data_IF_541932782199
#
_entry.id   IF_541932782199
#
_cell.length_a   1.000
_cell.length_b   1.000
_cell.length_c   1.000
_cell.angle_alpha   90.00
_cell.angle_beta   90.00
_cell.angle_gamma   90.00
#
_symmetry.space_group_name_H-M   'P 1'
#
loop_
_entity.id
_entity.type
_entity.pdbx_description
1 polymer ?
#
# COMPACT_ATOMS: atom_id res chain seq x y z
N UNK A 1 2.18 -4.95 -2.04
CA UNK A 1 1.02 -5.35 -2.48
C UNK A 1 0.43 -3.58 -2.67
N UNK A 2 -0.17 -3.37 -3.67
CA UNK A 2 -1.11 -2.19 -3.53
C UNK A 2 -2.83 -2.83 -3.83
N UNK A 3 -3.57 -2.49 -2.91
CA UNK A 3 -4.98 -2.36 -2.80
C UNK A 3 -5.61 -1.98 -4.00
N UNK A 4 -6.69 -3.22 -4.65
CA UNK A 4 -7.08 -2.51 -5.91
C UNK A 4 -8.50 -1.84 -4.89
N UNK A 5 -8.75 -0.69 -5.19
CA UNK A 5 -10.38 -0.30 -4.92
C UNK A 5 -11.45 -1.37 -4.44
N UNK A 6 -11.96 -1.74 -3.47
CA UNK A 6 -13.08 -2.34 -3.19
C UNK A 6 -12.47 -3.92 -2.81
N UNK A 7 -11.24 -3.81 -2.35
CA UNK A 7 -10.84 -5.19 -2.02
C UNK A 7 -10.76 -4.16 -0.30
N UNK A 8 -11.34 -5.14 0.59
CA UNK A 8 -11.28 -5.09 2.09
C UNK A 8 -10.55 -6.37 2.56
N UNK A 9 -10.30 -6.10 4.29
CA UNK A 9 -9.70 -7.33 4.91
C UNK A 9 -10.76 -6.85 6.00
N UNK A 10 -10.42 -8.15 6.80
CA UNK A 10 -10.98 -8.72 7.74
C UNK A 10 -9.91 -8.77 8.78
N UNK A 11 -10.05 -8.51 10.02
CA UNK A 11 -9.33 -8.51 11.26
C UNK A 11 -9.35 -8.47 12.43
N UNK A 12 -8.87 -8.67 13.73
CA UNK A 12 -9.08 -9.02 14.86
C UNK A 12 -8.43 -8.15 15.91
N UNK A 13 -8.73 -7.42 16.86
CA UNK A 13 -7.64 -6.46 17.64
C UNK A 13 -8.41 -6.85 19.20
N UNK A 14 -7.60 -7.80 19.58
CA UNK A 14 -7.60 -8.13 21.30
C UNK A 14 -7.01 -7.35 22.35
N UNK A 15 -7.29 -6.37 23.00
CA UNK A 15 -6.80 -5.52 23.70
C UNK A 15 -6.96 -6.93 25.37
N UNK A 16 -5.99 -6.65 26.48
CA UNK A 16 -6.49 -7.03 27.54
C UNK A 16 -7.72 -6.76 28.46
N UNK A 17 -7.68 -5.37 28.40
CA UNK A 17 -8.80 -4.63 28.87
C UNK A 17 -9.99 -3.65 27.61
N UNK A 18 -10.81 -3.28 28.16
CA UNK A 18 -11.82 -2.07 27.77
C UNK A 18 -10.97 -0.99 27.79
N UNK A 19 -10.47 -0.74 29.16
CA UNK A 19 -9.43 0.41 29.47
C UNK A 19 -8.57 0.55 28.35
N UNK A 20 -7.85 -0.21 28.11
CA UNK A 20 -6.46 -0.32 27.22
C UNK A 20 -7.18 -0.21 25.70
N UNK A 21 -8.12 -1.01 25.16
CA UNK A 21 -9.01 -0.35 24.06
C UNK A 21 -9.45 1.30 24.25
N UNK A 22 -10.06 2.00 25.12
CA UNK A 22 -10.12 3.06 24.98
C UNK A 22 -8.61 3.90 25.09
N UNK A 23 -7.80 3.86 25.62
CA UNK A 23 -6.61 4.64 25.54
C UNK A 23 -5.72 4.46 24.50
N UNK A 24 -6.16 3.26 23.80
CA UNK A 24 -5.18 3.06 22.19
C UNK A 24 -6.63 3.93 21.09
N UNK A 25 -7.48 4.31 21.60
CA UNK A 25 -8.46 5.02 20.74
C UNK A 25 -8.41 6.70 20.86
N UNK A 26 -8.05 6.74 22.17
CA UNK A 26 -7.76 7.96 22.46
C UNK A 26 -6.61 8.49 22.24
N UNK A 27 -5.20 7.73 22.44
CA UNK A 27 -4.30 7.87 21.69
C UNK A 27 -4.28 8.44 20.12
N UNK A 28 -4.49 7.82 19.60
CA UNK A 28 -4.49 7.90 18.09
C UNK A 28 -6.05 8.58 17.52
N UNK A 29 -6.81 8.91 18.34
CA UNK A 29 -8.08 10.40 17.75
C UNK A 29 -8.87 9.46 16.90
N UNK A 30 -9.22 7.94 17.50
CA UNK A 30 -10.04 7.14 16.70
C UNK A 30 -11.77 7.39 17.74
N UNK A 31 -12.64 6.91 17.08
CA UNK A 31 -13.99 6.71 17.64
C UNK A 31 -13.42 5.21 17.93
N UNK A 32 -13.96 4.59 19.13
CA UNK A 32 -14.33 3.51 19.50
C UNK A 32 -14.85 2.39 18.31
N UNK A 33 -15.78 2.97 18.31
CA UNK A 33 -16.62 1.66 16.83
C UNK A 33 -17.25 2.99 15.93
N UNK A 34 -17.32 2.32 15.06
CA UNK A 34 -17.57 2.90 13.72
C UNK A 34 -16.86 2.94 12.85
N UNK A 35 -16.27 4.32 11.64
CA UNK A 35 -15.46 4.53 11.03
C UNK A 35 -14.29 5.17 11.18
N UNK A 36 -13.32 4.79 11.14
CA UNK A 36 -11.90 5.56 11.08
C UNK A 36 -11.40 5.96 9.61
N UNK A 37 -10.63 6.62 9.87
CA UNK A 37 -9.07 6.63 9.13
C UNK A 37 -8.15 6.70 9.22
N UNK A 38 -6.91 6.07 8.95
CA UNK A 38 -6.14 5.63 9.46
C UNK A 38 -4.58 5.24 8.02
N UNK A 39 -3.67 5.81 8.24
CA UNK A 39 -2.65 5.45 7.16
C UNK A 39 -1.72 4.30 7.73
N UNK A 40 -1.95 3.11 7.08
CA UNK A 40 -0.91 1.86 7.25
C UNK A 40 -0.22 2.12 6.23
N UNK A 41 1.12 1.65 6.27
CA UNK A 41 2.18 1.25 5.85
C UNK A 41 3.53 2.15 5.54
N UNK A 42 4.61 1.73 5.13
CA UNK A 42 5.50 2.48 4.44
C UNK A 42 5.76 3.93 3.50
N UNK A 43 4.31 3.99 2.78
CA UNK A 43 4.53 4.69 1.86
C UNK A 43 3.83 5.92 2.17
N UNK A 44 3.53 6.39 3.00
CA UNK A 44 2.29 7.09 3.80
C UNK A 44 2.90 8.55 3.21
N UNK A 45 3.83 8.96 2.31
CA UNK A 45 4.28 10.23 1.87
C UNK A 45 3.70 10.24 0.22
N UNK A 46 3.70 9.04 -0.33
CA UNK A 46 3.79 9.03 -1.84
C UNK A 46 1.99 8.91 -2.49
N UNK A 47 0.75 9.07 -1.40
CA UNK A 47 -0.40 9.09 -1.44
C UNK A 47 -0.99 7.82 -1.14
N UNK A 48 -0.81 6.73 -0.95
CA UNK A 48 -0.69 5.05 -0.89
C UNK A 48 -1.21 5.21 0.94
N UNK A 49 -1.88 4.55 1.03
CA UNK A 49 -1.77 3.89 2.76
C UNK A 49 -3.21 4.19 3.52
N UNK A 50 -3.76 5.08 2.94
CA UNK A 50 -4.77 5.20 3.96
C UNK A 50 -5.76 4.84 3.44
N UNK A 51 -6.23 4.17 4.32
CA UNK A 51 -7.62 3.16 4.64
C UNK A 51 -8.56 3.45 5.35
N UNK A 52 -9.95 3.39 5.06
CA UNK A 52 -11.39 3.21 6.25
C UNK A 52 -11.13 2.03 6.64
N UNK A 53 -11.41 1.95 8.22
CA UNK A 53 -11.19 0.99 9.20
C UNK A 53 -12.43 1.12 9.88
N UNK A 54 -13.17 -0.10 10.12
CA UNK A 54 -14.36 -0.21 10.81
C UNK A 54 -14.04 -0.94 11.94
N UNK A 55 -14.67 -0.17 13.28
CA UNK A 55 -14.45 -1.14 14.19
C UNK A 55 -16.57 -1.55 14.82
N UNK A 56 -16.37 -2.47 15.10
CA UNK A 56 -17.13 -3.33 15.71
C UNK A 56 -16.99 -4.19 16.82
N UNK A 57 -17.93 -4.34 18.00
CA UNK A 57 -17.78 -5.18 19.19
C UNK A 57 -17.79 -6.40 18.27
N UNK A 58 -16.75 -7.76 18.50
CA UNK A 58 -17.11 -9.14 18.00
C UNK A 58 -18.69 -9.29 18.69
N UNK A 59 -19.47 -9.37 17.51
CA UNK A 59 -21.01 -9.94 17.68
C UNK A 59 -20.48 -11.41 18.34
N UNK A 60 -20.63 -11.46 19.83
CA UNK A 60 -20.22 -13.18 19.95
C UNK A 60 -19.05 -13.54 20.15
N UNK A 61 -18.76 -14.80 21.16
CA UNK A 61 -17.29 -14.82 21.48
C UNK A 61 -16.35 -14.99 20.72
N UNK A 62 -16.88 -15.31 19.10
CA UNK A 62 -15.85 -16.03 18.21
C UNK A 62 -14.99 -15.63 17.75
N UNK A 63 -14.17 -15.79 17.75
CA UNK A 63 -12.77 -15.11 16.36
C UNK A 63 -13.05 -15.73 15.33
N UNK A 64 -13.19 -14.23 14.64
CA UNK A 64 -13.57 -14.75 12.97
C UNK A 64 -12.60 -15.54 12.04
N UNK A 65 -11.28 -15.55 12.71
CA UNK A 65 -9.97 -16.32 12.14
C UNK A 65 -10.10 -17.98 13.13
N UNK A 66 -10.33 -17.51 14.34
CA UNK A 66 -10.47 -19.13 15.01
C UNK A 66 -11.45 -19.72 15.18
N UNK A 67 -12.50 -19.52 14.63
CA UNK A 67 -14.07 -20.29 14.40
C UNK A 67 -14.71 -20.17 15.48
N UNK A 68 -14.09 -21.35 15.96
CA UNK A 68 -14.73 -21.78 17.53
C UNK A 68 -13.86 -21.75 18.79
N UNK A 69 -14.37 -21.91 19.64
CA UNK A 69 -13.70 -22.36 20.90
C UNK A 69 -12.77 -23.23 20.56
N UNK A 70 -12.04 -23.59 21.18
CA UNK A 70 -11.32 -24.67 21.34
C UNK A 70 -11.49 -26.00 21.45
N UNK A 71 -12.77 -26.16 22.76
CA UNK A 71 -13.41 -27.20 23.21
C UNK A 71 -14.40 -27.55 21.92
N UNK A 72 -15.03 -26.94 20.61
CA UNK A 72 -15.81 -27.25 19.68
C UNK A 72 -14.47 -27.97 18.65
N UNK A 73 -13.27 -27.41 18.44
CA UNK A 73 -12.28 -27.82 17.47
C UNK A 73 -11.60 -28.97 18.58
N UNK A 74 -11.21 -29.70 19.45
CA UNK A 74 -10.40 -30.74 19.58
C UNK A 74 -12.26 -32.03 20.25
N UNK A 75 -11.92 -33.01 19.04
CA UNK A 75 -13.12 -33.38 18.86
C UNK A 75 -12.84 -35.41 20.25
N UNK A 76 -13.75 -36.18 20.16
CA UNK A 76 -13.22 -36.92 21.06
C UNK A 76 -12.12 -38.43 19.59
N UNK A 77 -12.26 -37.34 18.85
CA UNK A 77 -11.07 -39.03 18.04
C UNK A 77 -9.60 -37.95 18.13
N UNK A 78 -9.31 -37.15 18.62
CA UNK A 78 -7.95 -36.56 19.37
C UNK A 78 -7.42 -36.92 20.27
N UNK A 79 -8.36 -37.67 20.94
CA UNK A 79 -8.12 -38.50 21.76
C UNK A 79 -7.98 -40.39 22.22
N UNK A 80 -6.72 -40.70 22.42
CA UNK A 80 -6.74 -42.35 22.45
C UNK A 80 -8.07 -42.97 23.23
N UNK A 81 -8.72 -44.23 23.44
CA UNK A 81 -9.57 -44.94 24.58
C UNK A 81 -9.31 -44.75 25.54
N UNK A 82 -8.11 -44.48 26.15
CA UNK A 82 -7.80 -44.26 27.59
C UNK A 82 -7.82 -42.64 28.30
N UNK A 83 -8.44 -41.55 27.08
CA UNK A 83 -7.97 -40.42 27.38
C UNK A 83 -6.99 -40.02 27.95
N UNK A 84 -5.59 -40.53 27.83
CA UNK A 84 -4.80 -40.36 28.71
C UNK A 84 -3.64 -39.27 27.33
N UNK A 85 -3.85 -39.68 26.40
CA UNK A 85 -2.98 -38.93 25.05
C UNK A 85 -4.47 -38.12 24.29
N UNK A 86 -3.10 -36.90 23.94
CA UNK A 86 -4.45 -35.95 22.91
C UNK A 86 -3.60 -35.68 21.47
N UNK A 87 -3.94 -35.74 20.41
CA UNK A 87 -3.43 -35.42 19.53
C UNK A 87 -3.57 -34.39 18.85
N UNK A 88 -2.98 -33.32 18.29
CA UNK A 88 -3.49 -32.01 17.90
C UNK A 88 -2.84 -31.08 16.86
N UNK A 89 -3.11 -30.45 16.22
CA UNK A 89 -2.61 -29.72 15.14
C UNK A 89 -2.56 -28.19 15.04
N UNK A 90 -1.08 -28.07 16.27
CA UNK A 90 -0.78 -26.36 16.08
C UNK A 90 -0.69 -25.58 15.11
N UNK A 91 -1.20 -24.57 14.73
CA UNK A 91 -1.04 -23.64 13.37
C UNK A 91 -0.85 -22.16 13.72
N UNK A 92 0.54 -21.91 13.40
CA UNK A 92 0.74 -20.10 13.43
C UNK A 92 -0.18 -19.02 12.55
N UNK A 93 -1.04 -18.51 13.39
CA UNK A 93 -1.70 -17.35 12.20
C UNK A 93 -1.14 -16.31 12.48
N UNK A 94 -0.21 -15.44 13.35
CA UNK A 94 0.94 -14.62 12.74
C UNK A 94 2.03 -15.04 13.34
N UNK A 95 3.30 -14.45 12.76
CA UNK A 95 4.81 -14.97 12.51
C UNK A 95 5.19 -14.67 14.43
N UNK A 96 6.08 -16.15 14.53
CA UNK A 96 6.42 -16.24 16.02
C UNK A 96 7.66 -16.14 15.95
N UNK A 97 8.27 -15.66 17.38
CA UNK A 97 9.84 -14.97 17.34
C UNK A 97 9.75 -15.85 18.69
N UNK A 98 10.43 -17.01 18.47
CA UNK A 98 10.75 -18.10 19.62
C UNK A 98 12.19 -18.46 19.52
N UNK A 99 12.71 -18.14 20.99
CA UNK A 99 14.40 -18.44 20.97
C UNK A 99 14.32 -19.45 21.86
N UNK A 100 15.28 -20.28 21.72
CA UNK A 100 16.24 -21.58 22.14
C UNK A 100 16.63 -21.06 23.55
N UNK A 101 16.97 -21.94 24.58
CA UNK A 101 17.64 -21.74 25.68
C UNK A 101 19.13 -21.42 25.52
N UNK A 102 19.97 -20.76 24.26
CA UNK A 102 20.72 -20.42 23.98
C UNK A 102 20.79 -19.04 23.35
N UNK A 103 19.17 -18.65 23.54
CA UNK A 103 19.10 -17.16 22.87
C UNK A 103 18.87 -17.17 21.58
N UNK A 104 19.17 -18.37 20.76
CA UNK A 104 18.88 -18.85 19.32
C UNK A 104 17.80 -18.66 18.80
N UNK A 105 17.59 -17.91 17.91
CA UNK A 105 16.06 -18.41 17.23
C UNK A 105 15.96 -19.67 16.65
N UNK A 106 14.94 -19.82 17.28
CA UNK A 106 14.53 -21.47 16.62
C UNK A 106 13.84 -21.06 15.17
N UNK A 107 13.91 -22.37 14.29
CA UNK A 107 13.79 -22.58 12.70
C UNK A 107 13.16 -23.59 12.26
N UNK A 108 12.28 -24.37 13.32
CA UNK A 108 10.84 -25.26 13.31
C UNK A 108 10.71 -25.75 14.94
N UNK A 109 9.82 -26.64 14.69
CA UNK A 109 9.02 -27.09 16.11
C UNK A 109 10.09 -28.22 16.54
N UNK A 110 9.82 -28.28 17.72
CA UNK A 110 10.87 -28.98 18.73
C UNK A 110 10.17 -29.28 19.94
N UNK A 111 10.27 -30.34 20.31
CA UNK A 111 9.40 -30.87 21.75
C UNK A 111 9.57 -30.21 22.58
N UNK A 112 10.95 -29.58 22.93
CA UNK A 112 11.68 -28.79 24.40
C UNK A 112 11.10 -27.50 24.56
N UNK A 113 10.98 -26.82 22.86
CA UNK A 113 10.68 -25.46 23.47
C UNK A 113 9.27 -25.53 23.37
N UNK A 114 8.44 -26.10 22.36
CA UNK A 114 6.67 -26.01 22.11
C UNK A 114 6.16 -26.35 23.45
N UNK A 115 6.68 -27.19 24.09
CA UNK A 115 6.43 -27.74 25.64
C UNK A 115 6.56 -26.13 26.53
N UNK A 116 8.05 -26.08 26.61
CA UNK A 116 8.17 -24.37 27.38
C UNK A 116 6.88 -23.43 27.55
N UNK A 117 7.08 -23.50 25.79
CA UNK A 117 6.44 -21.88 25.31
C UNK A 117 4.58 -22.34 25.65
N UNK A 118 3.84 -23.17 25.85
CA UNK A 118 2.78 -23.75 26.23
C UNK A 118 2.55 -23.84 27.49
N UNK A 119 3.50 -23.44 28.34
CA UNK A 119 4.23 -23.46 29.60
C UNK A 119 3.22 -24.93 30.72
N UNK A 120 3.55 -26.29 29.72
CA UNK A 120 2.46 -27.25 30.29
C UNK A 120 3.74 -27.91 31.70
N UNK A 121 2.58 -28.11 32.47
CA UNK A 121 3.47 -28.68 33.53
C UNK A 121 4.81 -30.25 33.63
N UNK A 122 5.55 -30.23 34.00
CA UNK A 122 6.86 -31.18 33.86
C UNK A 122 6.47 -32.72 33.84
N UNK A 123 5.21 -33.20 34.23
CA UNK A 123 4.36 -34.64 34.14
C UNK A 123 3.92 -34.66 32.48
N UNK A 124 3.16 -33.44 32.15
CA UNK A 124 3.24 -33.57 30.56
C UNK A 124 4.14 -34.03 29.91
N UNK A 125 3.95 -34.52 28.96
CA UNK A 125 5.12 -34.80 27.85
C UNK A 125 4.31 -34.37 26.85
N UNK A 126 4.83 -33.44 25.96
CA UNK A 126 4.82 -32.99 24.53
C UNK A 126 5.82 -34.32 23.38
N UNK A 127 5.02 -34.66 22.86
CA UNK A 127 5.95 -35.32 21.19
C UNK A 127 5.46 -34.56 20.02
N UNK A 128 6.30 -34.55 19.30
CA UNK A 128 6.46 -34.16 17.73
C UNK A 128 5.89 -34.94 17.25
N UNK A 129 5.07 -35.05 15.83
CA UNK A 129 4.78 -35.95 15.34
C UNK A 129 5.83 -35.91 13.70
N UNK A 130 6.93 -37.05 13.54
CA UNK A 130 7.56 -37.17 12.45
C UNK A 130 7.12 -37.16 11.38
N UNK A 131 7.55 -35.84 10.48
CA UNK A 131 6.83 -35.87 8.83
C UNK A 131 5.59 -35.28 8.81
N UNK A 132 5.16 -34.69 9.91
CA UNK A 132 3.98 -34.18 10.58
C UNK A 132 4.26 -32.63 11.08
N UNK A 133 5.54 -31.84 10.35
CA UNK A 133 5.55 -30.55 11.14
C UNK A 133 6.03 -29.32 9.28
N UNK A 134 5.57 -28.77 9.35
CA UNK A 134 5.80 -27.77 8.53
C UNK A 134 6.19 -26.14 8.95
N UNK A 135 7.69 -25.88 8.49
CA UNK A 135 7.97 -24.55 9.16
C UNK A 135 8.67 -23.63 8.12
N UNK A 136 8.15 -22.51 8.06
CA UNK A 136 9.38 -21.68 7.06
C UNK A 136 9.55 -20.20 8.13
N UNK A 137 10.67 -20.29 7.67
CA UNK A 137 11.83 -18.95 8.33
C UNK A 137 11.74 -17.59 7.03
N UNK A 138 11.77 -16.41 8.06
CA UNK A 138 11.81 -15.26 7.33
C UNK A 138 13.00 -14.25 8.69
N UNK A 139 13.81 -13.20 8.14
CA UNK A 139 14.15 -12.05 8.33
C UNK A 139 12.97 -11.51 8.40
N UNK A 140 12.99 -11.10 9.81
CA UNK A 140 12.03 -10.03 10.27
C UNK A 140 12.48 -8.34 10.29
N UNK A 141 12.29 -7.40 9.54
CA UNK A 141 13.60 -6.16 9.53
C UNK A 141 12.16 -4.71 9.93
N UNK A 142 12.66 -4.19 10.33
CA UNK A 142 11.74 -3.00 11.05
C UNK A 142 12.76 -1.82 11.55
N UNK A 143 11.89 -0.13 11.70
CA UNK A 143 12.91 0.88 11.97
C UNK A 143 11.76 1.61 13.16
N UNK A 144 11.83 2.14 13.99
CA UNK A 144 11.31 2.52 15.21
C UNK A 144 11.42 3.86 14.98
N UNK A 145 10.38 4.04 14.82
CA UNK A 145 10.14 5.39 14.26
C UNK A 145 10.46 6.37 15.52
N UNK A 146 9.67 5.99 16.72
CA UNK A 146 10.52 7.09 18.26
C UNK A 146 11.45 7.25 17.98
N UNK A 147 12.51 6.20 17.78
CA UNK A 147 14.25 6.31 18.26
C UNK A 147 14.77 7.14 17.11
N UNK A 148 14.15 6.46 15.36
CA UNK A 148 14.74 6.76 14.19
C UNK A 148 15.31 5.93 14.19
N UNK A 149 15.82 4.99 14.37
CA UNK A 149 16.79 4.27 14.37
C UNK A 149 16.28 2.34 13.58
N UNK A 150 16.88 2.08 12.80
CA UNK A 150 16.96 0.31 12.39
C UNK A 150 16.24 -0.65 13.79
N UNK A 151 15.43 -1.24 13.89
CA UNK A 151 15.32 -2.19 14.78
C UNK A 151 15.83 -3.77 14.75
N UNK A 152 16.39 -4.08 15.88
CA UNK A 152 17.30 -5.28 15.80
C UNK A 152 16.53 -6.08 15.02
N UNK A 153 17.21 -7.45 13.92
CA UNK A 153 16.72 -8.33 13.13
C UNK A 153 16.71 -9.91 13.37
N UNK A 154 15.29 -10.24 13.42
CA UNK A 154 14.65 -11.26 13.67
C UNK A 154 14.01 -12.22 13.16
N UNK A 155 14.74 -13.32 13.64
CA UNK A 155 14.14 -14.58 12.56
C UNK A 155 12.55 -14.99 13.12
N UNK A 156 11.83 -15.14 12.31
CA UNK A 156 11.02 -15.06 12.74
C UNK A 156 10.45 -16.78 12.00
N UNK A 157 9.34 -17.76 12.75
CA UNK A 157 8.60 -18.94 12.17
C UNK A 157 7.41 -18.25 11.26
N UNK A 158 7.02 -18.55 10.28
CA UNK A 158 5.97 -17.63 9.27
C UNK A 158 4.74 -17.82 9.64
N UNK A 159 3.84 -17.18 9.59
CA UNK A 159 1.96 -17.23 9.61
C UNK A 159 2.23 -19.17 9.07
N UNK A 160 1.00 -19.75 8.93
CA UNK A 160 0.70 -21.00 8.36
C UNK A 160 2.01 -22.12 8.97
N UNK A 161 2.89 -21.87 8.94
CA UNK A 161 4.00 -23.05 10.06
C UNK A 161 2.95 -23.68 10.81
N UNK A 162 3.20 -25.10 10.72
CA UNK A 162 2.31 -25.78 11.88
C UNK A 162 3.18 -27.31 12.32
N UNK A 163 2.54 -27.52 13.01
CA UNK A 163 2.95 -28.92 13.18
C UNK A 163 1.76 -29.93 14.00
N UNK A 164 1.93 -31.44 14.15
CA UNK A 164 1.08 -32.09 14.83
C UNK A 164 1.84 -32.41 16.05
N UNK A 165 1.05 -32.42 17.25
CA UNK A 165 1.49 -32.79 18.49
C UNK A 165 0.87 -33.41 19.24
N UNK A 166 1.26 -34.80 19.86
CA UNK A 166 1.14 -35.53 20.82
C UNK A 166 1.59 -35.24 22.33
N UNK A 167 0.10 -34.62 23.33
CA UNK A 167 0.43 -34.42 24.52
C UNK A 167 -0.01 -35.86 25.47
N UNK A 168 0.64 -35.92 26.17
CA UNK A 168 0.21 -37.32 27.59
C UNK A 168 0.85 -36.91 28.31
N UNK A 169 -0.28 -37.53 30.15
CA UNK A 169 0.25 -37.37 30.70
C UNK A 169 -0.27 -36.37 31.95
N UNK A 170 -1.21 -35.98 31.27
CA UNK A 170 -2.25 -35.09 31.99
C UNK A 170 -3.35 -36.11 33.05
N UNK A 171 -4.02 -35.76 33.46
CA UNK A 171 -4.84 -36.38 34.75
C UNK A 171 -6.66 -36.37 34.28
N UNK A 172 -6.65 -35.06 33.70
CA UNK A 172 -8.04 -35.11 33.63
C UNK A 172 -8.46 -34.24 32.16
N UNK A 173 -9.14 -34.06 31.54
CA UNK A 173 -9.32 -33.22 29.95
C UNK A 173 -9.52 -32.16 30.07
N UNK A 174 -10.37 -31.70 31.12
CA UNK A 174 -10.80 -30.25 32.09
C UNK A 174 -9.19 -29.25 32.17
N UNK A 175 -8.31 -30.25 33.17
CA UNK A 175 -7.06 -29.56 33.16
C UNK A 175 -6.34 -29.16 31.92
N UNK A 176 -6.43 -30.51 30.74
CA UNK A 176 -5.62 -29.79 29.81
C UNK A 176 -6.48 -28.44 28.87
N UNK A 177 -7.73 -29.16 28.94
CA UNK A 177 -8.66 -27.91 27.90
C UNK A 177 -8.00 -26.37 28.73
N UNK A 178 -8.00 -26.59 29.71
CA UNK A 178 -7.44 -24.72 30.26
C UNK A 178 -6.20 -24.38 30.08
N UNK A 179 -5.26 -25.10 30.56
CA UNK A 179 -3.82 -25.20 29.94
C UNK A 179 -3.93 -24.80 28.20
N UNK A 180 -4.43 -25.20 27.35
CA UNK A 180 -4.50 -25.29 25.63
C UNK A 180 -5.06 -23.91 25.71
N UNK A 181 -6.54 -23.54 26.25
CA UNK A 181 -7.60 -21.96 25.75
C UNK A 181 -6.35 -21.05 26.57
N UNK A 182 -5.92 -21.23 28.11
CA UNK A 182 -4.37 -20.51 27.94
C UNK A 182 -3.16 -19.79 27.44
N UNK A 183 -2.74 -20.91 26.82
CA UNK A 183 -1.95 -21.01 26.37
C UNK A 183 -1.74 -20.32 24.64
N UNK A 184 -3.19 -20.55 24.15
CA UNK A 184 -3.97 -20.01 22.77
C UNK A 184 -4.04 -18.75 22.80
N UNK A 185 -4.84 -18.11 24.09
CA UNK A 185 -5.01 -16.56 24.62
C UNK A 185 -3.95 -16.22 24.74
N UNK A 186 -2.91 -16.40 25.16
CA UNK A 186 -1.51 -15.53 25.93
C UNK A 186 -0.60 -15.45 24.31
N UNK A 187 -0.40 -16.38 23.43
CA UNK A 187 0.26 -16.95 22.17
C UNK A 187 1.62 -17.03 22.60
N UNK A 188 2.76 -17.63 22.24
CA UNK A 188 4.13 -17.86 21.94
C UNK A 188 4.94 -17.17 22.20
N UNK A 189 6.30 -16.86 22.30
CA UNK A 189 7.42 -16.13 21.97
C UNK A 189 7.84 -14.84 22.23
N UNK A 190 8.55 -13.89 21.45
CA UNK A 190 8.37 -12.38 21.95
C UNK A 190 7.82 -11.49 20.87
N UNK A 191 7.59 -10.28 21.73
CA UNK A 191 6.65 -9.41 21.15
C UNK A 191 5.06 -9.90 20.80
N UNK A 192 4.82 -10.37 21.54
CA UNK A 192 2.94 -10.95 21.63
C UNK A 192 2.17 -10.00 21.35
N UNK A 193 2.45 -8.91 22.30
CA UNK A 193 1.63 -7.66 22.60
C UNK A 193 1.89 -6.95 21.10
N UNK A 194 2.86 -7.14 20.29
CA UNK A 194 2.64 -6.40 18.92
C UNK A 194 2.55 -7.14 17.85
N UNK A 195 1.34 -8.31 17.99
CA UNK A 195 0.37 -9.47 17.44
C UNK A 195 1.42 -10.49 16.71
N UNK A 196 2.81 -10.57 17.59
CA UNK A 196 2.86 -11.66 17.16
C UNK A 196 2.80 -12.71 18.11
N UNK A 197 3.00 -14.36 17.40
CA UNK A 197 3.16 -15.53 18.25
C UNK A 197 1.74 -16.07 18.58
N UNK A 198 0.58 -15.02 17.53
CA UNK A 198 -0.68 -16.50 17.60
C UNK A 198 -0.91 -17.16 17.38
N UNK A 199 -1.73 -18.52 17.84
CA UNK A 199 -1.82 -19.59 17.01
C UNK A 199 -2.49 -20.67 17.25
N UNK A 200 -3.01 -21.67 16.76
CA UNK A 200 -4.20 -22.14 17.31
C UNK A 200 -4.67 -23.70 17.34
N UNK A 201 -5.24 -24.43 18.01
CA UNK A 201 -5.16 -25.95 17.81
C UNK A 201 -5.66 -26.44 16.68
N UNK A 202 -6.04 -27.67 15.94
CA UNK A 202 -7.26 -27.49 15.52
C UNK A 202 -7.86 -26.54 14.40
N UNK A 203 -7.15 -25.83 13.66
CA UNK A 203 -7.72 -24.31 13.09
C UNK A 203 -8.83 -25.46 12.67
N UNK A 204 -10.04 -24.34 12.14
CA UNK A 204 -10.83 -25.05 11.22
C UNK A 204 -10.66 -24.71 9.93
N UNK A 205 -9.91 -24.21 9.43
CA UNK A 205 -9.31 -24.31 8.19
C UNK A 205 -8.95 -25.65 7.60
N UNK A 206 -8.88 -26.62 8.55
CA UNK A 206 -8.29 -27.88 8.23
C UNK A 206 -9.99 -28.84 7.61
N UNK A 207 -10.95 -28.43 8.21
CA UNK A 207 -12.43 -28.71 7.79
C UNK A 207 -13.36 -28.41 7.21
N UNK A 208 -13.43 -26.86 7.87
CA UNK A 208 -14.46 -26.15 7.31
C UNK A 208 -14.47 -25.36 5.97
N UNK A 209 -13.05 -24.90 5.64
CA UNK A 209 -12.78 -24.20 4.07
C UNK A 209 -13.51 -25.46 2.94
N UNK A 210 -13.30 -26.26 2.99
CA UNK A 210 -14.51 -27.46 2.23
C UNK A 210 -15.43 -26.65 2.01
N UNK A 211 -15.99 -26.02 2.95
CA UNK A 211 -17.79 -25.97 2.79
C UNK A 211 -17.96 -24.54 2.04
N UNK A 212 -16.45 -23.54 2.02
CA UNK A 212 -17.08 -22.35 1.99
C UNK A 212 -17.24 -21.84 0.38
N UNK A 213 -18.26 -21.63 -0.22
CA UNK A 213 -18.80 -21.65 -1.46
C UNK A 213 -18.52 -20.28 -2.02
N UNK A 214 -18.84 -19.01 -0.75
CA UNK A 214 -18.72 -17.34 -0.95
C UNK A 214 -18.37 -16.69 0.41
N UNK A 215 -17.81 -15.70 0.41
CA UNK A 215 -17.18 -14.82 1.32
C UNK A 215 -18.36 -13.96 1.94
N UNK A 216 -19.37 -14.20 2.69
CA UNK A 216 -20.55 -13.54 3.56
C UNK A 216 -20.25 -13.23 4.34
N UNK A 217 -19.42 -11.97 4.24
CA UNK A 217 -19.21 -11.04 5.18
C UNK A 217 -19.97 -9.59 5.27
N UNK A 218 -20.81 -9.48 5.76
CA UNK A 218 -21.65 -8.16 5.68
C UNK A 218 -20.77 -7.11 5.74
N UNK A 219 -20.85 -6.16 4.74
CA UNK A 219 -20.32 -4.51 4.54
C UNK A 219 -21.00 -3.73 5.33
N UNK A 220 -20.42 -3.02 6.13
CA UNK A 220 -21.25 -1.95 6.58
C UNK A 220 -21.34 -0.71 5.49
N UNK A 221 -22.70 -0.11 5.20
CA UNK A 221 -23.12 0.88 4.15
C UNK A 221 -22.03 2.12 4.52
N UNK A 222 -21.45 2.32 5.05
CA UNK A 222 -20.14 2.97 4.98
C UNK A 222 -18.80 3.02 4.40
N UNK A 223 -18.37 1.43 4.53
CA UNK A 223 -17.70 0.76 3.66
C UNK A 223 -17.73 0.07 2.21
N UNK A 224 -18.78 0.35 1.53
CA UNK A 224 -19.81 -0.50 0.53
C UNK A 224 -19.05 0.50 -0.42
N UNK A 225 -18.21 0.65 -1.37
CA UNK A 225 -18.42 1.54 -2.57
C UNK A 225 -19.35 1.55 -3.10
N UNK A 226 -20.08 3.04 -2.66
CA UNK A 226 -21.31 3.66 -3.38
C UNK A 226 -21.20 2.87 -5.07
N UNK A 227 -21.84 2.37 -5.41
CA UNK A 227 -21.66 1.68 -6.68
C UNK A 227 -21.91 2.82 -7.70
N UNK A 228 -23.17 3.18 -7.56
CA UNK A 228 -23.60 4.37 -8.16
C UNK A 228 -22.51 6.05 -8.56
N UNK A 229 -21.94 6.45 -7.53
CA UNK A 229 -21.35 7.42 -7.84
C UNK A 229 -19.90 7.03 -7.98
N UNK A 230 -19.61 6.00 -7.45
CA UNK A 230 -18.07 5.39 -8.23
C UNK A 230 -17.88 4.98 -9.22
N UNK A 231 -18.70 4.18 -10.09
CA UNK A 231 -18.77 4.22 -11.35
C UNK A 231 -19.20 4.84 -12.31
N UNK A 232 -20.12 6.29 -11.99
CA UNK A 232 -19.96 6.90 -12.89
C UNK A 232 -19.27 8.28 -13.04
N UNK A 233 -18.22 8.53 -11.80
CA UNK A 233 -17.40 9.08 -11.80
C UNK A 233 -15.91 8.40 -12.22
N UNK A 234 -15.64 7.24 -12.00
CA UNK A 234 -14.35 6.32 -13.13
C UNK A 234 -15.20 6.43 -14.30
N UNK A 235 -16.03 5.89 -14.73
CA UNK A 235 -16.82 6.23 -16.43
C UNK A 235 -16.63 7.73 -16.88
N UNK A 236 -16.59 8.21 -16.26
CA UNK A 236 -16.66 10.13 -16.49
C UNK A 236 -15.08 10.01 -16.73
N UNK A 237 -14.10 9.90 -15.59
CA UNK A 237 -12.63 10.10 -15.98
C UNK A 237 -12.14 8.99 -16.78
N UNK A 238 -12.69 7.87 -17.27
CA UNK A 238 -12.31 6.73 -18.20
C UNK A 238 -12.69 7.31 -19.52
N UNK A 239 -14.00 7.97 -19.75
CA UNK A 239 -14.49 8.20 -21.09
C UNK A 239 -13.65 9.72 -21.39
N UNK A 240 -13.62 11.09 -20.05
CA UNK A 240 -12.76 11.81 -20.16
C UNK A 240 -11.52 11.60 -20.68
N UNK A 241 -10.59 10.82 -20.12
CA UNK A 241 -9.25 10.46 -20.17
C UNK A 241 -8.97 9.92 -22.20
N UNK A 242 -9.92 9.22 -22.61
CA UNK A 242 -10.15 8.62 -24.35
C UNK A 242 -10.67 9.70 -24.96
N UNK A 243 -11.71 10.41 -24.65
CA UNK A 243 -11.86 12.00 -25.39
C UNK A 243 -10.89 12.78 -25.64
N UNK A 244 -9.95 13.37 -24.36
CA UNK A 244 -9.26 14.61 -24.55
C UNK A 244 -8.13 13.85 -24.90
N UNK A 245 -7.31 12.56 -25.06
CA UNK A 245 -6.61 11.58 -25.24
C UNK A 245 -6.70 12.08 -27.26
N UNK A 246 -7.59 11.03 -27.24
CA UNK A 246 -8.37 11.11 -29.00
C UNK A 246 -8.02 12.76 -29.54
N UNK A 247 -8.57 14.01 -28.43
CA UNK A 247 -8.62 15.01 -29.35
C UNK A 247 -7.65 16.03 -29.13
N UNK A 248 -6.33 15.35 -28.24
CA UNK A 248 -4.91 15.51 -28.24
C UNK A 248 -3.91 15.21 -29.12
N UNK A 249 -4.67 13.73 -29.67
CA UNK A 249 -3.96 12.97 -31.16
C UNK A 249 -4.30 13.47 -32.24
N UNK A 250 -5.39 13.79 -32.02
CA UNK A 250 -5.92 14.27 -33.48
C UNK A 250 -5.50 15.59 -33.54
N UNK A 251 -4.82 16.40 -32.65
CA UNK A 251 -4.16 17.77 -32.74
C UNK A 251 -2.78 17.51 -33.15
N UNK A 252 -2.26 16.09 -32.90
CA UNK A 252 -0.95 15.58 -33.24
C UNK A 252 -0.98 15.18 -34.75
N UNK A 253 -2.20 14.75 -35.62
CA UNK A 253 -2.07 14.53 -36.75
C UNK A 253 -2.77 14.98 -37.90
N UNK A 254 -3.62 16.30 -37.80
CA UNK A 254 -4.24 17.06 -38.82
C UNK A 254 -2.90 17.53 -39.81
N UNK A 255 -3.56 17.71 -40.63
CA UNK A 255 -2.31 18.27 -41.92
C UNK A 255 -1.75 19.80 -42.00
N UNK A 256 -1.38 20.50 -40.73
CA UNK A 256 -0.69 21.39 -40.37
C UNK A 256 0.92 21.01 -39.55
N UNK A 257 0.92 19.63 -39.28
CA UNK A 257 2.34 18.16 -39.24
C UNK A 257 2.89 18.56 -38.11
N UNK A 258 4.00 18.08 -38.10
CA UNK A 258 4.83 17.93 -36.87
C UNK A 258 5.45 19.21 -36.32
N UNK A 259 4.98 20.35 -37.26
CA UNK A 259 5.06 21.28 -36.77
C UNK A 259 4.35 21.97 -35.83
N UNK A 260 3.65 21.77 -35.29
CA UNK A 260 2.40 21.89 -34.06
C UNK A 260 3.24 22.23 -32.96
N UNK A 261 3.74 20.41 -32.43
CA UNK A 261 4.35 20.20 -31.68
C UNK A 261 6.04 20.52 -31.71
N UNK A 262 6.33 21.14 -33.08
CA UNK A 262 7.88 21.22 -33.00
C UNK A 262 8.59 22.42 -31.94
N UNK A 263 7.39 23.01 -31.61
CA UNK A 263 7.69 24.19 -30.49
C UNK A 263 7.94 23.64 -29.52
N UNK A 264 7.74 22.27 -28.54
CA UNK A 264 7.99 21.64 -27.61
C UNK A 264 9.05 20.82 -27.60
N UNK A 265 9.87 20.87 -29.15
CA UNK A 265 10.76 20.01 -29.27
C UNK A 265 12.19 20.04 -28.34
N UNK A 266 12.13 21.47 -27.81
CA UNK A 266 13.41 21.70 -26.92
C UNK A 266 12.83 20.72 -25.84
N UNK A 267 14.45 21.04 -24.97
CA UNK A 267 14.71 20.32 -23.77
C UNK A 267 14.06 20.92 -22.95
N UNK A 268 14.21 21.91 -22.88
CA UNK A 268 13.40 22.57 -21.54
C UNK A 268 12.04 22.70 -21.58
N UNK A 269 11.26 22.09 -22.14
CA UNK A 269 9.86 21.72 -22.24
C UNK A 269 9.96 20.60 -21.40
N UNK A 270 10.62 19.71 -21.21
CA UNK A 270 10.60 18.40 -20.23
C UNK A 270 10.74 18.86 -18.99
N UNK A 271 11.80 19.93 -18.30
CA UNK A 271 11.27 20.80 -17.40
C UNK A 271 9.98 21.41 -17.18
N UNK A 272 9.54 21.61 -18.01
CA UNK A 272 7.82 22.22 -18.02
C UNK A 272 6.66 21.33 -17.85
N UNK A 273 7.05 20.01 -18.44
CA UNK A 273 6.00 19.13 -18.25
C UNK A 273 6.48 18.41 -17.12
N UNK A 274 7.79 17.91 -16.08
CA UNK A 274 7.96 18.08 -14.52
C UNK A 274 7.01 18.80 -14.27
N UNK A 275 6.98 19.96 -14.48
CA UNK A 275 6.53 21.22 -13.40
C UNK A 275 4.91 21.01 -13.37
N UNK A 276 4.69 20.89 -14.75
CA UNK A 276 2.75 20.84 -14.88
C UNK A 276 2.33 19.54 -14.31
N UNK A 277 3.23 18.51 -14.14
CA UNK A 277 2.75 17.10 -13.51
C UNK A 277 2.86 17.24 -11.91
N UNK A 278 3.50 17.92 -11.59
CA UNK A 278 3.86 18.25 -10.19
C UNK A 278 3.20 19.08 -9.51
N UNK A 279 3.00 20.21 -9.96
CA UNK A 279 2.29 21.30 -9.74
C UNK A 279 1.13 20.85 -9.65
N UNK A 280 -0.07 21.56 -8.60
CA UNK A 280 -1.01 21.45 -8.65
C UNK A 280 -2.04 22.63 -8.68
N UNK A 281 -1.87 23.35 -10.14
CA UNK A 281 -2.71 24.73 -10.07
C UNK A 281 -4.16 23.86 -10.46
N UNK A 282 -4.61 24.90 -9.19
CA UNK A 282 -6.34 24.68 -8.97
C UNK A 282 -7.45 25.10 -10.65
N UNK A 283 -6.85 25.84 -11.44
CA UNK A 283 -7.53 26.57 -12.42
C UNK A 283 -6.50 26.84 -13.69
N UNK A 284 -7.37 27.64 -14.52
CA UNK A 284 -6.41 28.18 -15.86
C UNK A 284 -5.69 29.33 -15.41
N UNK A 285 -6.13 30.30 -14.49
CA UNK A 285 -5.05 31.65 -14.11
C UNK A 285 -4.06 31.39 -12.99
N UNK A 286 -4.16 30.09 -12.23
CA UNK A 286 -3.65 30.19 -11.61
C UNK A 286 -2.02 29.02 -12.56
N UNK A 287 -2.60 28.59 -13.51
CA UNK A 287 -1.58 28.21 -14.51
C UNK A 287 -1.11 29.04 -15.15
N UNK A 288 -1.75 30.15 -15.81
CA UNK A 288 -1.17 31.06 -16.52
C UNK A 288 -0.05 32.10 -15.41
N UNK A 289 -0.19 32.32 -14.09
CA UNK A 289 0.51 32.47 -13.47
C UNK A 289 1.50 32.47 -13.54
N UNK A 290 1.55 30.71 -12.38
CA UNK A 290 2.69 29.82 -12.67
C UNK A 290 3.33 29.74 -14.18
N UNK A 291 3.15 29.83 -14.87
CA UNK A 291 3.60 30.25 -16.56
C UNK A 291 4.50 31.47 -17.35
N UNK A 292 3.81 32.16 -16.44
CA UNK A 292 4.24 34.03 -16.44
C UNK A 292 5.80 34.04 -15.51
N UNK A 293 5.35 33.27 -14.48
CA UNK A 293 5.93 33.25 -13.48
C UNK A 293 7.86 32.55 -14.30
N UNK A 294 8.05 31.85 -15.21
CA UNK A 294 8.73 31.17 -15.83
C UNK A 294 10.34 31.63 -16.22
N UNK A 295 11.16 31.76 -15.75
CA UNK A 295 12.33 32.92 -16.16
C UNK A 295 12.38 33.79 -15.01
N UNK A 296 11.53 34.02 -14.51
CA UNK A 296 11.96 35.33 -13.40
C UNK A 296 12.42 34.69 -12.20
N UNK A 297 14.11 34.19 -12.16
CA UNK A 297 14.69 33.60 -11.21
C UNK A 297 14.36 34.73 -9.95
N UNK A 298 14.35 36.12 -10.02
CA UNK A 298 13.76 37.09 -9.24
C UNK A 298 12.62 36.63 -8.33
N UNK A 299 11.55 36.04 -8.67
CA UNK A 299 10.16 35.75 -8.13
C UNK A 299 10.44 34.98 -6.67
N UNK A 300 11.89 34.03 -7.10
CA UNK A 300 12.32 32.73 -5.85
C UNK A 300 13.25 33.18 -4.94
N UNK A 301 13.94 34.47 -5.21
CA UNK A 301 14.65 35.66 -4.43
C UNK A 301 14.12 35.94 -3.61
N UNK A 302 14.44 35.87 -2.37
CA UNK A 302 13.89 36.90 -1.15
C UNK A 302 14.09 38.60 -1.36
N UNK A 303 13.53 39.64 -1.22
CA UNK A 303 13.23 40.57 -1.28
C UNK A 303 14.40 41.59 -0.72
N UNK A 304 15.14 41.15 0.33
CA UNK A 304 16.72 42.06 0.90
C UNK A 304 17.91 41.84 -0.35
N UNK A 305 17.92 40.32 -0.68
CA UNK A 305 19.08 39.92 -1.55
C UNK A 305 18.66 40.22 -3.04
N UNK A 306 17.85 40.50 -3.40
CA UNK A 306 17.16 41.62 -5.13
C UNK A 306 18.01 42.72 -5.23
N UNK A 307 18.27 43.16 -4.11
CA UNK A 307 19.11 44.86 -4.11
C UNK A 307 20.76 44.21 -4.47
N UNK A 308 21.20 43.17 -3.49
CA UNK A 308 22.67 43.13 -3.88
C UNK A 308 22.81 42.80 -5.26
N UNK A 309 21.97 41.75 -6.19
CA UNK A 309 22.24 40.78 -7.27
C UNK A 309 21.91 41.87 -8.39
N UNK A 310 22.89 42.86 -8.48
CA UNK A 310 22.74 43.41 -10.19
C UNK A 310 22.77 42.88 -11.05
N UNK A 311 21.89 42.21 -11.23
CA UNK A 311 22.07 41.44 -12.84
C UNK A 311 21.31 42.08 -13.93
N UNK A 312 22.17 42.07 -15.23
CA UNK A 312 21.21 42.47 -16.17
C UNK A 312 19.83 41.17 -16.89
N UNK A 313 19.04 41.99 -16.93
CA UNK A 313 17.97 41.30 -17.46
C UNK A 313 18.49 40.21 -18.94
N UNK A 314 18.44 39.43 -18.38
CA UNK A 314 18.97 37.95 -19.57
C UNK A 314 17.30 37.63 -20.38
N UNK A 315 17.62 37.70 -21.88
CA UNK A 315 16.48 37.16 -22.03
C UNK A 315 16.17 35.83 -21.93
N UNK A 316 15.51 35.58 -21.40
CA UNK A 316 14.92 33.99 -21.10
C UNK A 316 13.81 33.68 -21.90
N UNK A 317 14.17 32.23 -22.62
CA UNK A 317 13.73 31.78 -23.53
C UNK A 317 11.99 31.71 -23.55
N UNK A 318 11.45 31.65 -22.56
CA UNK A 318 10.18 31.73 -22.37
C UNK A 318 9.44 33.16 -22.14
N UNK A 319 10.28 34.01 -22.41
CA UNK A 319 10.07 35.43 -22.73
C UNK A 319 9.41 36.17 -23.86
N UNK A 320 10.78 35.71 -25.01
CA UNK A 320 11.26 36.49 -25.74
C UNK A 320 10.02 36.40 -27.36
N UNK A 321 9.25 36.84 -27.33
CA UNK A 321 7.81 37.03 -28.22
C UNK A 321 8.20 36.42 -29.55
N UNK A 322 9.58 35.87 -30.18
CA UNK A 322 9.44 35.34 -31.15
C UNK A 322 10.20 33.90 -31.62
N UNK A 323 10.97 33.61 -29.95
CA UNK A 323 10.91 32.22 -29.54
C UNK A 323 10.69 31.25 -29.31
N UNK A 324 10.10 30.17 -29.79
CA UNK A 324 10.00 28.54 -29.49
C UNK A 324 9.16 28.33 -28.22
N UNK A 325 10.23 28.90 -27.26
CA UNK A 325 9.60 29.17 -25.44
C UNK A 325 8.05 29.84 -25.48
N UNK A 326 8.53 30.97 -25.74
CA UNK A 326 6.90 31.68 -25.67
C UNK A 326 5.66 31.41 -26.66
N UNK A 327 5.64 30.52 -27.40
CA UNK A 327 4.74 30.47 -28.37
C UNK A 327 4.55 28.50 -27.90
N UNK A 328 5.16 27.93 -27.65
CA UNK A 328 5.29 26.85 -26.54
C UNK A 328 4.70 26.99 -25.37
N UNK A 329 4.38 28.25 -24.26
CA UNK A 329 3.88 28.35 -23.58
C UNK A 329 2.34 29.27 -23.62
N UNK A 330 2.53 29.88 -25.14
CA UNK A 330 1.28 30.17 -24.89
C UNK A 330 0.50 29.29 -25.37
N UNK A 331 0.60 28.45 -26.17
CA UNK A 331 0.15 26.94 -26.51
C UNK A 331 -0.39 26.28 -25.29
N UNK A 332 0.36 25.92 -24.31
CA UNK A 332 -0.13 25.27 -22.92
C UNK A 332 -1.21 26.19 -22.69
N UNK A 333 -1.34 27.30 -22.63
CA UNK A 333 -2.48 28.21 -21.88
C UNK A 333 -3.64 27.78 -23.18
N UNK A 334 -3.35 27.91 -23.86
CA UNK A 334 -4.95 27.65 -25.11
C UNK A 334 -5.46 26.21 -24.97
N UNK A 335 -4.45 25.35 -24.60
CA UNK A 335 -4.63 23.78 -24.58
C UNK A 335 -5.60 24.01 -23.01
N UNK A 336 -4.60 24.37 -22.32
CA UNK A 336 -5.07 24.31 -20.86
C UNK A 336 -6.57 25.14 -20.38
N UNK A 337 -6.63 26.05 -21.71
CA UNK A 337 -8.42 26.64 -21.74
C UNK A 337 -9.90 25.66 -22.60
N UNK A 338 -8.82 25.40 -23.01
CA UNK A 338 -9.81 24.64 -23.88
C UNK A 338 -9.99 23.31 -23.20
N UNK A 339 -9.59 22.63 -21.69
CA UNK A 339 -9.55 21.50 -20.90
C UNK A 339 -10.56 22.06 -20.39
N UNK A 340 -10.30 23.26 -19.89
CA UNK A 340 -11.48 23.58 -18.71
C UNK A 340 -12.58 23.66 -19.45
N UNK A 341 -12.97 24.21 -20.22
CA UNK A 341 -14.25 24.35 -20.88
C UNK A 341 -14.54 23.14 -21.57
N UNK A 342 -14.16 21.95 -21.47
CA UNK A 342 -14.68 20.79 -21.48
C UNK A 342 -14.72 19.57 -20.02
N UNK A 343 -13.98 20.66 -19.06
CA UNK A 343 -14.64 20.48 -17.77
C UNK A 343 -15.95 20.64 -17.36
N UNK A 344 -15.95 21.88 -17.37
CA UNK A 344 -17.11 22.47 -17.10
C UNK A 344 -18.53 22.19 -17.79
N UNK A 345 -18.47 22.03 -18.70
CA UNK A 345 -19.21 21.45 -20.01
C UNK A 345 -20.25 19.94 -18.63
N UNK A 346 -19.18 19.08 -18.25
CA UNK A 346 -20.11 17.96 -17.77
C UNK A 346 -20.52 18.40 -16.32
N UNK A 347 -21.55 17.58 -16.74
CA UNK A 347 -22.66 18.11 -15.36
C UNK A 347 -22.55 16.93 -14.43
N UNK A 348 -21.23 17.52 -13.46
CA UNK A 348 -20.35 16.37 -12.60
C UNK A 348 -19.83 17.56 -11.56
N UNK A 349 -20.02 16.57 -10.05
CA UNK A 349 -19.49 17.71 -8.93
C UNK A 349 -18.22 17.77 -8.92
N UNK A 350 -17.60 19.28 -8.24
CA UNK A 350 -16.60 19.92 -8.09
C UNK A 350 -15.51 19.22 -8.15
N UNK A 351 -15.46 17.99 -6.71
CA UNK A 351 -14.54 17.55 -6.73
C UNK A 351 -13.79 16.33 -7.96
N UNK A 352 -14.48 16.07 -8.62
CA UNK A 352 -14.35 15.39 -9.93
C UNK A 352 -14.08 15.80 -10.86
N UNK A 353 -14.10 17.34 -10.86
CA UNK A 353 -13.35 18.45 -11.81
C UNK A 353 -12.20 18.76 -11.50
N UNK A 354 -12.25 18.96 -10.82
CA UNK A 354 -10.73 19.52 -10.17
C UNK A 354 -9.35 17.69 -10.57
N UNK A 355 -9.92 16.60 -10.11
CA UNK A 355 -9.92 15.28 -10.79
C UNK A 355 -9.36 15.59 -11.96
N UNK A 356 -10.04 15.48 -13.16
CA UNK A 356 -10.18 15.71 -14.67
C UNK A 356 -9.12 16.62 -14.98
N UNK A 357 -9.24 18.02 -13.97
CA UNK A 357 -8.59 19.15 -14.72
C UNK A 357 -6.71 18.54 -14.34
N UNK A 358 -6.48 18.01 -13.14
CA UNK A 358 -5.20 17.40 -12.78
C UNK A 358 -4.81 16.93 -14.06
N UNK A 359 -5.91 15.82 -14.14
CA UNK A 359 -5.28 14.67 -14.69
C UNK A 359 -5.21 14.80 -16.51
N UNK A 360 -5.79 16.14 -16.47
CA UNK A 360 -5.88 16.94 -18.35
C UNK A 360 -4.70 17.09 -18.33
N UNK A 361 -4.09 17.79 -17.73
CA UNK A 361 -2.74 18.52 -17.16
C UNK A 361 -1.39 17.06 -17.37
N UNK A 362 -1.53 16.51 -16.52
CA UNK A 362 -0.89 15.20 -16.58
C UNK A 362 -0.53 14.41 -18.04
N UNK A 363 -1.82 14.07 -18.76
CA UNK A 363 -1.58 13.49 -20.41
C UNK A 363 -0.97 14.93 -21.18
N UNK A 364 -1.36 16.45 -21.17
CA UNK A 364 -0.73 17.39 -22.04
C UNK A 364 0.79 17.22 -21.65
N UNK A 365 1.15 17.42 -20.29
CA UNK A 365 2.81 17.26 -19.78
C UNK A 365 3.44 15.68 -20.72
N UNK A 366 3.14 14.81 -20.71
CA UNK A 366 3.09 13.39 -21.19
C UNK A 366 3.01 13.61 -22.67
N UNK A 367 2.67 14.35 -23.65
CA UNK A 367 2.66 14.94 -24.96
C UNK A 367 3.84 15.56 -25.15
N UNK A 368 3.86 16.51 -24.18
CA UNK A 368 5.04 17.55 -24.28
C UNK A 368 6.38 16.68 -24.27
N UNK A 369 6.56 15.94 -23.41
CA UNK A 369 8.12 14.96 -23.43
C UNK A 369 8.01 14.36 -24.20
N UNK A 370 7.20 13.39 -24.52
CA UNK A 370 6.62 12.98 -26.43
C UNK A 370 7.35 13.32 -27.33
N UNK A 371 7.10 14.84 -27.21
CA UNK A 371 7.35 15.31 -28.29
C UNK A 371 9.25 16.05 -28.38
N UNK A 372 9.63 16.65 -27.04
CA UNK A 372 11.19 17.01 -26.57
C UNK A 372 11.94 15.45 -26.93
N UNK A 373 11.36 14.31 -27.15
CA UNK A 373 12.33 13.57 -26.98
C UNK A 373 12.38 12.85 -28.00
N UNK A 374 11.25 12.80 -28.89
CA UNK A 374 11.39 12.55 -30.62
C UNK A 374 12.51 13.23 -31.19
N UNK A 375 12.48 14.67 -30.54
CA UNK A 375 14.04 15.17 -31.65
C UNK A 375 15.32 14.67 -31.00
N UNK A 376 15.36 14.46 -29.91
CA UNK A 376 16.72 13.54 -29.02
C UNK A 376 16.96 12.11 -30.12
N UNK A 377 16.37 11.18 -29.94
CA UNK A 377 16.33 10.25 -30.50
C UNK A 377 16.74 10.22 -32.53
N UNK A 378 16.35 11.60 -33.38
CA UNK A 378 16.66 11.56 -34.51
C UNK A 378 17.93 12.29 -34.44
N UNK A 379 17.75 13.00 -33.80
CA UNK A 379 19.76 14.38 -33.69
C UNK A 379 20.68 12.86 -33.16
N UNK A 380 20.42 12.26 -32.19
CA UNK A 380 21.59 10.56 -31.63
C UNK A 380 21.77 9.74 -33.14
N UNK A 381 20.41 9.60 -33.99
CA UNK A 381 20.32 8.83 -35.20
C UNK A 381 21.62 9.38 -36.04
N UNK A 382 21.52 10.55 -36.20
CA UNK A 382 22.46 11.36 -37.39
C UNK A 382 23.75 11.90 -36.80
N UNK A 383 24.54 11.60 -36.29
CA UNK A 383 25.87 11.56 -35.49
C UNK A 383 26.20 10.04 -35.69
N UNK A 384 25.94 8.81 -36.36
CA UNK A 384 26.58 7.90 -36.49
C UNK A 384 26.79 6.87 -37.66
N UNK A 385 27.12 8.08 -38.90
CA UNK A 385 27.37 7.16 -40.21
C UNK A 385 29.17 6.81 -40.07
N UNK A 386 29.38 6.17 -40.18
CA UNK A 386 30.61 5.67 -40.16
C UNK A 386 31.44 6.41 -41.46
N UNK A 387 32.64 7.08 -41.14
CA UNK A 387 32.90 7.49 -42.59
C UNK A 387 33.93 5.78 -42.67
N UNK A 388 33.66 5.68 -43.76
CA UNK A 388 34.55 4.53 -44.69
C UNK A 388 36.02 5.17 -44.68
N UNK A 389 37.11 4.82 -44.02
CA UNK A 389 38.84 4.61 -43.99
C UNK A 389 38.95 3.55 -45.36
N UNK A 390 39.03 3.92 -46.34
CA UNK A 390 39.39 3.26 -47.71
C UNK A 390 40.26 4.10 -47.99
N UNK A 391 41.30 3.84 -48.32
CA UNK A 391 42.71 4.06 -49.32
C UNK A 391 43.92 3.67 -47.96
N UNK A 392 45.51 3.16 -48.78
CA UNK A 392 45.82 2.84 -49.83
C UNK A 392 46.67 1.79 -49.62
N UNK A 393 46.69 1.42 -50.94
CA UNK A 393 47.42 0.35 -51.55
C UNK A 393 49.15 1.08 -51.81
#
# INVERSE_FOLDING_TARGET
ITLAPGQFFLGEITCISKEVWQAFCKLIGFEAYGTNLLRLGKANRRGYGLCTLEFSDAAEPESIFLGAPLRNRIQANDFNDANTQCTLNMTLLSPAIVLDTWGRYVQGFAEEWVHRELKLPQRIKVEVAPGMQFSRTRLLDGFNNQLGLPRVRDVVLEAGSSVQISISGFADTETLFSLLEEAEARGIGLRRNEGYGAFAFNHPVYEQCRLMEEADVPLHNAMQLKRDLHDLAQWHIANFEKEWGTWLDSQFKKDDGPEYWKQFADERFEGLARLLHTSQPENVEALETLLKSLGKWCSFIPTQMKEELKTREIKTFFKSKNEMGHRGVNRICTLSRTLDEQIQQLQISGAVKARLWQRGLQMLAARIVESARRKRSMSTASTTTPQNEEEAA
#
